data_IF_925262083103
#
_entry.id   IF_925262083103
#
_cell.length_a   1.000
_cell.length_b   1.000
_cell.length_c   1.000
_cell.angle_alpha   90.00
_cell.angle_beta   90.00
_cell.angle_gamma   90.00
#
_symmetry.space_group_name_H-M   'P 1'
#
loop_
_entity.id
_entity.type
_entity.pdbx_description
1 polymer ?
#
# COMPACT_ATOMS: atom_id res chain seq x y z
N UNK A 1 -5.08 6.54 16.92
CA UNK A 1 -5.45 6.91 16.10
C UNK A 1 -5.96 5.69 15.07
N UNK A 2 -7.00 4.79 14.68
CA UNK A 2 -6.33 3.77 14.22
C UNK A 2 -7.24 3.61 12.83
N UNK A 3 -6.79 4.41 11.60
CA UNK A 3 -7.44 4.23 10.48
C UNK A 3 -6.33 5.51 9.53
N UNK A 4 -5.00 5.58 9.70
CA UNK A 4 -4.14 6.60 9.18
C UNK A 4 -4.12 5.72 7.70
N UNK A 5 -4.74 5.75 6.54
CA UNK A 5 -4.76 5.25 5.35
C UNK A 5 -3.47 6.47 4.59
N UNK A 6 -2.62 5.98 4.33
CA UNK A 6 -1.91 7.48 3.76
C UNK A 6 -2.40 8.31 2.81
N UNK A 7 -2.32 9.48 3.37
CA UNK A 7 -2.90 10.62 2.69
C UNK A 7 -2.29 11.99 2.52
N UNK A 8 -2.39 12.89 1.48
CA UNK A 8 -2.14 13.47 1.07
C UNK A 8 -2.74 15.24 0.96
N UNK A 9 -2.49 16.06 2.08
CA UNK A 9 -3.10 17.44 2.41
C UNK A 9 -2.38 18.57 1.92
N UNK A 10 -3.43 19.21 0.86
CA UNK A 10 -2.74 20.41 0.36
C UNK A 10 -3.69 21.38 0.33
N UNK A 11 -3.65 22.57 1.41
CA UNK A 11 -4.73 23.22 1.42
C UNK A 11 -5.89 22.77 1.87
N UNK A 12 -6.48 22.95 0.80
CA UNK A 12 -8.36 22.64 1.01
C UNK A 12 -8.28 21.29 0.53
N UNK A 13 -7.37 20.77 -0.27
CA UNK A 13 -7.29 19.23 -1.31
C UNK A 13 -7.11 18.40 0.21
N UNK A 14 -7.73 17.09 -0.10
CA UNK A 14 -7.48 15.93 0.89
C UNK A 14 -7.25 14.87 -0.78
N UNK A 15 -6.64 14.05 -1.03
CA UNK A 15 -6.62 12.70 -1.41
C UNK A 15 -6.04 11.40 -0.32
N UNK A 16 -6.68 10.11 -0.44
CA UNK A 16 -6.24 9.18 0.01
C UNK A 16 -5.39 8.05 -0.76
N UNK A 17 -4.80 7.30 -0.12
CA UNK A 17 -4.18 6.28 -1.17
C UNK A 17 -4.92 4.89 -1.55
N UNK A 18 -6.46 4.63 -0.94
CA UNK A 18 -7.48 3.89 -1.31
C UNK A 18 -8.29 4.08 -2.39
N UNK A 19 -7.69 5.15 -2.48
CA UNK A 19 -8.83 5.91 -3.98
C UNK A 19 -7.94 5.63 -5.47
N UNK A 20 -8.52 5.94 -6.58
CA UNK A 20 -8.15 5.30 -7.89
C UNK A 20 -6.55 5.37 -7.72
N UNK A 21 -6.38 4.31 -8.13
CA UNK A 21 -4.81 3.62 -8.17
C UNK A 21 -3.21 4.47 -7.14
N UNK A 22 -4.01 4.71 -6.18
CA UNK A 22 -3.64 5.39 -4.86
C UNK A 22 -2.92 6.73 -4.99
N UNK A 23 -2.40 7.61 -3.93
CA UNK A 23 -2.17 8.97 -3.79
C UNK A 23 -1.66 10.08 -4.72
N UNK A 24 -0.91 9.11 -5.40
CA UNK A 24 0.13 9.76 -6.51
C UNK A 24 -0.72 9.69 -7.78
N UNK A 25 -1.39 9.04 -8.22
CA UNK A 25 -2.19 8.88 -9.28
C UNK A 25 -3.04 10.04 -9.68
N UNK A 26 -4.24 9.92 -8.07
CA UNK A 26 -5.01 10.93 -7.97
C UNK A 26 -4.20 12.70 -8.05
N UNK A 27 -3.29 12.70 -7.49
CA UNK A 27 -2.32 13.95 -7.76
C UNK A 27 -2.13 14.59 -9.15
N UNK A 28 -1.62 13.35 -10.12
CA UNK A 28 -1.49 13.50 -11.35
C UNK A 28 -2.81 13.93 -12.45
N UNK A 29 -3.63 13.00 -11.87
CA UNK A 29 -5.88 13.33 -12.94
C UNK A 29 -5.68 14.38 -12.34
N UNK A 30 -5.38 15.11 -10.89
CA UNK A 30 -6.25 16.28 -10.94
C UNK A 30 -5.19 17.83 -11.28
N UNK A 31 -4.02 17.25 -11.78
CA UNK A 31 -3.14 17.97 -12.73
C UNK A 31 -2.30 18.59 -11.44
N UNK A 32 -2.26 18.28 -10.50
CA UNK A 32 -1.63 18.98 -9.02
C UNK A 32 -0.27 19.08 -9.40
N UNK A 33 0.32 17.22 -9.18
CA UNK A 33 2.04 17.55 -9.82
C UNK A 33 2.10 15.89 -10.40
N UNK A 34 2.45 15.81 -11.15
CA UNK A 34 3.16 14.75 -11.83
C UNK A 34 5.03 14.13 -11.58
N UNK A 35 4.74 13.53 -10.49
CA UNK A 35 6.01 12.97 -9.58
C UNK A 35 6.76 11.83 -10.94
N UNK A 36 6.15 11.43 -11.58
CA UNK A 36 6.21 10.26 -12.50
C UNK A 36 7.53 11.30 -13.62
N UNK A 37 7.53 12.37 -13.68
CA UNK A 37 7.64 13.28 -14.66
C UNK A 37 9.31 13.16 -15.40
N UNK A 38 10.30 12.84 -14.05
CA UNK A 38 11.86 12.63 -14.57
C UNK A 38 11.96 10.80 -14.46
N UNK A 39 10.79 9.89 -14.77
CA UNK A 39 10.99 8.22 -14.69
C UNK A 39 10.59 8.16 -16.18
N UNK A 40 10.71 8.29 -17.02
CA UNK A 40 9.85 7.67 -18.36
C UNK A 40 10.96 6.76 -19.29
N UNK A 41 12.26 6.33 -18.89
CA UNK A 41 13.32 5.37 -19.45
C UNK A 41 12.52 4.47 -19.18
N UNK A 42 12.70 3.09 -20.07
CA UNK A 42 11.93 2.12 -20.71
C UNK A 42 12.22 0.88 -19.80
N UNK A 43 13.91 1.19 -19.36
CA UNK A 43 14.03 0.49 -18.13
C UNK A 43 13.21 0.42 -16.78
N UNK A 44 12.77 2.08 -16.52
CA UNK A 44 12.29 2.48 -15.43
C UNK A 44 11.29 1.54 -15.01
N UNK A 45 10.20 1.57 -16.13
CA UNK A 45 8.81 1.27 -16.58
C UNK A 45 9.15 0.30 -16.80
N UNK A 46 10.01 -0.55 -17.06
CA UNK A 46 9.91 -2.16 -17.18
C UNK A 46 9.91 -2.61 -15.55
N UNK A 47 10.63 -2.08 -14.83
CA UNK A 47 11.54 -2.15 -13.52
C UNK A 47 10.09 -1.70 -12.49
N UNK A 48 9.41 -0.94 -12.81
CA UNK A 48 8.19 -0.51 -12.01
C UNK A 48 6.98 -1.77 -12.13
N UNK A 49 7.41 -2.15 -13.52
CA UNK A 49 6.06 -3.09 -13.48
C UNK A 49 6.50 -4.76 -13.14
N UNK A 50 7.73 -5.23 -13.05
CA UNK A 50 8.08 -6.60 -12.51
C UNK A 50 7.91 -6.10 -10.82
N UNK A 51 8.03 -5.15 -10.49
CA UNK A 51 8.44 -4.85 -8.95
C UNK A 51 6.56 -4.61 -8.75
N UNK A 52 6.25 -4.10 -9.68
CA UNK A 52 4.20 -3.94 -9.13
C UNK A 52 3.85 -5.08 -9.48
N UNK A 53 3.80 -5.94 -9.97
CA UNK A 53 3.21 -7.32 -10.20
C UNK A 53 3.60 -8.46 -9.66
N UNK A 54 5.27 -9.16 -9.88
CA UNK A 54 5.62 -10.29 -8.94
C UNK A 54 6.10 -10.39 -7.95
N UNK A 55 6.65 -9.19 -7.86
CA UNK A 55 8.04 -8.94 -6.40
C UNK A 55 6.56 -8.08 -5.37
N UNK A 56 5.94 -7.48 -5.43
CA UNK A 56 4.88 -6.94 -4.96
C UNK A 56 3.74 -8.24 -3.95
N UNK A 57 3.50 -9.37 -4.80
CA UNK A 57 3.06 -10.21 -4.71
C UNK A 57 3.97 -11.45 -3.68
N UNK A 58 4.88 -11.63 -4.34
CA UNK A 58 5.70 -12.13 -3.55
C UNK A 58 5.83 -12.08 -1.89
N UNK A 59 6.04 -10.73 -1.64
CA UNK A 59 6.48 -9.74 -0.25
C UNK A 59 5.75 -9.86 0.29
N UNK A 60 4.22 -9.96 -0.03
CA UNK A 60 2.64 -9.83 0.56
C UNK A 60 2.94 -11.00 1.11
N UNK A 61 2.75 -12.35 0.09
CA UNK A 61 2.86 -13.52 0.32
C UNK A 61 3.98 -13.86 1.52
N UNK A 62 4.57 -13.68 1.36
CA UNK A 62 6.06 -13.92 2.46
C UNK A 62 5.83 -13.21 3.99
N UNK A 63 5.22 -11.74 3.96
CA UNK A 63 5.22 -11.11 5.04
C UNK A 63 4.23 -12.10 5.73
N UNK A 64 2.77 -11.80 5.02
CA UNK A 64 1.53 -12.31 5.87
C UNK A 64 1.19 -14.13 5.82
N UNK A 65 2.11 -14.70 5.23
CA UNK A 65 2.16 -16.07 5.10
C UNK A 65 3.09 -17.14 5.48
N UNK A 66 4.62 -16.45 4.87
CA UNK A 66 5.35 -17.44 4.61
C UNK A 66 6.61 -16.55 6.03
N UNK A 67 6.31 -15.83 6.57
CA UNK A 67 6.41 -15.50 8.19
C UNK A 67 5.61 -15.98 9.89
N UNK A 68 6.22 -15.93 10.84
CA UNK A 68 5.40 -16.09 11.76
C UNK A 68 4.16 -14.65 12.22
N UNK A 69 4.40 -13.60 10.95
CA UNK A 69 3.37 -12.75 11.02
C UNK A 69 3.46 -11.84 12.50
N UNK A 70 4.36 -11.99 13.10
CA UNK A 70 4.96 -10.97 14.02
C UNK A 70 5.09 -9.60 13.69
N UNK A 71 6.25 -9.23 13.06
CA UNK A 71 6.32 -8.36 11.89
C UNK A 71 5.05 -7.54 11.54
N UNK A 72 4.04 -8.16 10.68
CA UNK A 72 3.19 -8.01 9.94
C UNK A 72 1.98 -7.07 10.98
N UNK A 73 2.16 -7.83 11.91
CA UNK A 73 1.44 -7.30 13.23
C UNK A 73 1.78 -5.73 13.74
N UNK A 74 3.42 -6.25 14.07
CA UNK A 74 3.61 -5.16 14.70
C UNK A 74 3.72 -3.84 13.94
N UNK A 75 4.07 -3.97 12.71
CA UNK A 75 3.83 -2.91 11.49
C UNK A 75 2.79 -2.51 11.44
N UNK A 76 1.98 -3.10 11.05
CA UNK A 76 0.20 -2.33 10.49
C UNK A 76 -0.74 -2.42 11.88
N UNK A 77 -0.68 -3.19 12.83
CA UNK A 77 -1.75 -3.09 13.80
C UNK A 77 -1.07 -3.23 15.27
N UNK A 78 -0.10 -2.96 15.58
CA UNK A 78 0.36 -2.21 17.12
C UNK A 78 -0.45 -1.38 17.56
N UNK A 79 -1.19 -0.55 16.82
CA UNK A 79 -1.73 0.48 17.29
C UNK A 79 -2.97 0.30 17.57
N UNK A 80 -3.52 -1.24 17.31
CA UNK A 80 -4.64 -1.38 17.42
C UNK A 80 -5.29 -2.33 18.80
N UNK A 81 -7.07 -2.02 19.05
CA UNK A 81 -6.70 -2.92 20.18
C UNK A 81 -6.70 -4.44 19.49
N UNK A 82 -6.31 -5.84 20.62
CA UNK A 82 -6.47 -6.90 20.40
C UNK A 82 -7.44 -7.80 19.54
N UNK A 83 -8.37 -6.93 19.75
CA UNK A 83 -9.73 -8.06 18.56
C UNK A 83 -9.83 -7.21 17.57
N UNK A 84 -9.60 -6.06 17.64
CA UNK A 84 -9.14 -5.73 15.53
C UNK A 84 -8.38 -5.82 14.55
N UNK A 85 -7.03 -5.82 15.35
CA UNK A 85 -5.67 -6.24 14.54
C UNK A 85 -6.03 -7.42 14.43
N UNK A 86 -6.60 -8.32 15.20
CA UNK A 86 -6.73 -9.75 15.30
C UNK A 86 -7.19 -10.22 14.30
N UNK A 87 -8.48 -9.98 13.72
CA UNK A 87 -9.63 -10.27 13.01
C UNK A 87 -9.44 -9.32 11.53
N UNK A 88 -8.52 -8.55 11.34
CA UNK A 88 -8.04 -7.72 10.23
C UNK A 88 -6.97 -8.48 9.97
N UNK A 89 -5.66 -9.39 10.80
CA UNK A 89 -4.81 -10.08 10.26
C UNK A 89 -5.37 -11.32 9.61
N UNK A 90 -6.31 -12.03 10.04
CA UNK A 90 -7.12 -13.50 9.48
C UNK A 90 -7.31 -12.64 8.05
N UNK A 91 -7.85 -11.43 8.46
CA UNK A 91 -8.72 -11.22 6.96
C UNK A 91 -7.78 -11.54 5.76
N UNK A 92 -6.73 -10.71 6.08
CA UNK A 92 -5.34 -10.25 5.35
C UNK A 92 -5.02 -11.52 4.63
N UNK A 93 -4.37 -12.41 5.65
CA UNK A 93 -4.00 -13.57 5.54
C UNK A 93 -4.82 -14.52 4.64
N UNK A 94 -6.32 -14.66 4.85
CA UNK A 94 -6.83 -15.39 3.75
C UNK A 94 -7.13 -14.70 2.40
N UNK A 95 -7.18 -13.66 2.18
CA UNK A 95 -7.14 -12.94 0.64
C UNK A 95 -5.67 -12.90 -0.25
N UNK A 96 -4.80 -13.22 1.02
CA UNK A 96 -2.84 -13.30 0.39
C UNK A 96 -3.17 -15.20 0.22
N UNK A 97 -3.48 -16.12 0.35
CA UNK A 97 -3.97 -16.97 0.50
C UNK A 97 -4.97 -17.41 -0.61
N UNK A 98 -5.60 -16.65 -1.33
CA UNK A 98 -6.68 -17.41 -2.47
C UNK A 98 -5.94 -16.81 -3.63
#
# INVERSE_FOLDING_TARGET
>A
MPDQIPYVEYGYYVAYNNEKGGVIEILKEDGIVDLDIKFYSIEWISMKAMISSWLANAITYELWVGSDGRTAQEIYYSDLPWPVGKSLSFKQIHIVKQ
#
